data_IF_349960641379
#
_entry.id   IF_349960641379
#
_cell.length_a   1.000
_cell.length_b   1.000
_cell.length_c   1.000
_cell.angle_alpha   90.00
_cell.angle_beta   90.00
_cell.angle_gamma   90.00
#
_symmetry.space_group_name_H-M   'P 1'
#
loop_
_entity.id
_entity.type
_entity.pdbx_description
1 polymer ?
#
# COMPACT_ATOMS: atom_id res chain seq x y z
N UNK A 1 6.27 5.47 19.93
CA UNK A 1 5.67 6.85 19.44
C UNK A 1 6.85 6.86 18.56
N UNK A 2 6.43 7.52 17.20
CA UNK A 2 7.28 7.37 15.74
C UNK A 2 7.72 8.83 15.88
N UNK A 3 8.89 9.12 15.69
CA UNK A 3 9.17 10.35 15.36
C UNK A 3 9.08 10.95 14.28
N UNK A 4 8.79 12.27 14.22
CA UNK A 4 8.33 13.07 13.20
C UNK A 4 9.15 14.11 12.80
N UNK A 5 9.61 14.50 11.57
CA UNK A 5 10.29 15.62 10.89
C UNK A 5 9.25 16.66 10.07
N UNK A 6 9.00 18.00 10.59
CA UNK A 6 7.82 18.88 10.26
C UNK A 6 8.82 20.18 9.60
N UNK A 7 8.41 20.20 8.14
CA UNK A 7 8.83 21.32 7.46
C UNK A 7 7.84 22.22 7.23
N UNK A 8 7.27 23.85 7.45
CA UNK A 8 6.04 24.22 7.03
C UNK A 8 6.75 25.79 6.16
N UNK A 9 5.83 26.27 5.63
CA UNK A 9 5.87 27.60 4.55
C UNK A 9 7.00 27.33 3.39
N UNK A 10 6.76 26.13 3.07
CA UNK A 10 7.85 26.58 1.57
C UNK A 10 7.22 27.13 0.76
N UNK A 11 7.81 28.13 0.58
CA UNK A 11 6.91 28.76 -1.05
C UNK A 11 7.67 29.19 -1.93
N UNK A 12 7.30 28.55 -3.14
CA UNK A 12 7.32 28.48 -4.41
C UNK A 12 6.38 29.04 -5.36
N UNK A 13 6.97 29.96 -6.55
CA UNK A 13 6.10 30.42 -7.54
C UNK A 13 5.96 28.89 -8.65
N UNK A 14 4.70 28.73 -8.95
CA UNK A 14 3.80 27.56 -9.92
C UNK A 14 2.90 28.26 -10.99
N UNK A 15 2.88 26.88 -11.49
CA UNK A 15 1.44 26.73 -12.77
C UNK A 15 0.84 26.25 -12.61
N UNK A 16 -0.11 25.86 -11.62
CA UNK A 16 -0.98 24.88 -11.34
C UNK A 16 -2.45 25.27 -11.30
N UNK A 17 -3.37 24.91 -12.07
CA UNK A 17 -4.55 25.27 -12.29
C UNK A 17 -4.86 25.06 -13.73
N UNK A 18 -6.45 25.02 -13.47
CA UNK A 18 -7.21 24.59 -14.64
C UNK A 18 -7.17 25.59 -15.70
N UNK A 19 -7.50 26.93 -15.03
CA UNK A 19 -7.57 28.38 -16.22
C UNK A 19 -6.53 28.25 -16.58
N UNK A 20 -6.54 29.25 -17.64
CA UNK A 20 -5.31 29.93 -18.59
C UNK A 20 -4.38 30.74 -17.63
N UNK A 21 -4.96 31.59 -17.24
CA UNK A 21 -4.47 32.95 -16.51
C UNK A 21 -3.42 32.23 -15.71
N UNK A 22 -3.90 30.98 -14.76
CA UNK A 22 -2.79 30.42 -13.97
C UNK A 22 -2.09 29.89 -14.35
N UNK A 23 -2.35 29.05 -16.06
CA UNK A 23 -1.23 28.37 -16.50
C UNK A 23 -0.16 29.54 -17.44
N UNK A 24 -0.27 30.52 -17.65
CA UNK A 24 0.55 31.20 -18.19
C UNK A 24 1.23 32.47 -17.04
N UNK A 25 0.57 33.09 -16.36
CA UNK A 25 1.26 34.09 -15.26
C UNK A 25 2.29 33.01 -13.70
N UNK A 26 1.13 31.81 -13.40
CA UNK A 26 1.33 31.60 -12.47
C UNK A 26 0.66 31.85 -11.01
N UNK A 27 1.18 31.62 -9.97
CA UNK A 27 1.19 32.24 -8.49
C UNK A 27 1.78 31.85 -7.29
N UNK A 28 1.67 32.14 -6.45
CA UNK A 28 2.55 31.55 -4.99
C UNK A 28 2.06 30.23 -4.74
N UNK A 29 2.22 29.36 -4.11
CA UNK A 29 1.93 28.04 -3.76
C UNK A 29 2.79 27.98 -2.30
N UNK A 30 2.40 27.29 -1.37
CA UNK A 30 2.80 27.04 0.26
C UNK A 30 3.04 25.62 0.29
N UNK A 31 4.12 25.01 0.39
CA UNK A 31 4.07 24.01 0.85
C UNK A 31 4.32 23.47 2.40
N UNK A 32 3.57 22.64 3.32
CA UNK A 32 4.29 22.07 4.46
C UNK A 32 4.27 20.41 4.23
N UNK A 33 5.18 19.77 4.93
CA UNK A 33 4.81 18.40 5.33
C UNK A 33 5.85 17.77 6.21
N UNK A 34 5.23 16.71 6.83
CA UNK A 34 5.75 15.78 7.80
C UNK A 34 6.24 14.65 7.16
N UNK A 35 7.00 13.98 7.94
CA UNK A 35 7.81 12.59 7.75
C UNK A 35 7.84 12.18 8.76
N UNK A 36 7.12 10.66 8.85
CA UNK A 36 6.65 10.06 10.05
C UNK A 36 8.09 8.93 9.72
N UNK A 37 8.79 8.61 10.62
CA UNK A 37 10.31 7.48 10.77
C UNK A 37 10.35 6.88 11.76
N UNK A 38 10.20 5.66 11.11
CA UNK A 38 10.86 4.47 12.01
C UNK A 38 12.08 5.06 12.97
N UNK A 39 11.71 4.69 13.88
CA UNK A 39 12.67 4.88 15.52
C UNK A 39 13.90 5.36 15.21
N UNK A 40 14.17 6.39 15.03
CA UNK A 40 15.34 7.53 14.86
C UNK A 40 16.31 6.21 15.63
N UNK A 41 17.66 5.56 15.04
CA UNK A 41 18.28 4.80 15.41
C UNK A 41 19.38 6.25 16.17
N UNK A 42 20.07 6.35 17.17
CA UNK A 42 20.62 6.95 18.42
C UNK A 42 22.29 7.18 17.29
N UNK A 43 22.41 7.44 16.02
CA UNK A 43 23.55 7.56 15.87
C UNK A 43 23.17 9.48 15.11
N UNK A 44 24.22 10.09 15.76
CA UNK A 44 24.04 11.66 15.54
C UNK A 44 24.48 11.83 14.25
N UNK A 45 24.26 11.04 13.11
CA UNK A 45 24.77 11.25 11.75
C UNK A 45 23.75 11.31 10.57
N UNK A 46 23.84 12.42 9.40
CA UNK A 46 22.73 12.50 8.59
C UNK A 46 22.31 11.11 7.85
N UNK A 47 23.71 10.62 7.85
CA UNK A 47 22.89 9.44 6.59
C UNK A 47 22.16 8.27 7.44
N UNK A 48 22.11 8.49 8.30
CA UNK A 48 21.23 7.97 9.44
C UNK A 48 20.01 8.27 9.49
N UNK A 49 19.48 9.38 9.34
CA UNK A 49 18.01 9.62 9.15
C UNK A 49 17.89 10.30 7.71
N UNK A 50 16.68 10.80 7.79
CA UNK A 50 16.65 11.76 5.70
C UNK A 50 17.08 13.14 5.99
N UNK A 51 17.15 13.48 5.10
CA UNK A 51 18.22 15.05 4.68
C UNK A 51 16.55 15.65 4.40
N UNK A 52 15.99 16.46 5.51
CA UNK A 52 15.00 17.24 5.22
C UNK A 52 15.12 18.24 4.15
N UNK A 53 16.31 18.81 4.34
CA UNK A 53 16.76 20.24 3.11
C UNK A 53 16.55 19.63 1.71
N UNK A 54 17.17 18.42 1.23
CA UNK A 54 16.57 17.46 -0.26
C UNK A 54 15.52 17.36 -0.01
N UNK A 55 14.23 17.27 0.53
CA UNK A 55 13.02 16.85 0.66
C UNK A 55 12.29 18.23 0.10
N UNK A 56 12.75 19.48 1.10
CA UNK A 56 12.09 20.61 0.96
C UNK A 56 12.84 21.68 -0.55
N UNK A 57 14.18 21.09 -1.06
CA UNK A 57 14.51 21.63 -2.75
C UNK A 57 13.99 20.56 -3.61
N UNK A 58 13.31 19.47 -3.58
CA UNK A 58 12.75 18.65 -4.29
C UNK A 58 11.28 19.09 -4.27
N UNK A 59 10.78 19.88 -3.46
CA UNK A 59 8.91 20.28 -3.37
C UNK A 59 9.39 21.39 -4.35
N UNK A 60 9.99 22.32 -3.75
CA UNK A 60 10.25 23.43 -3.99
C UNK A 60 10.08 23.61 -5.50
N UNK A 61 11.22 22.60 -6.35
CA UNK A 61 11.97 22.21 -7.79
C UNK A 61 10.62 21.74 -8.70
N UNK A 62 10.08 20.90 -7.77
CA UNK A 62 8.41 20.11 -8.00
C UNK A 62 7.49 21.22 -8.64
N UNK A 63 6.96 22.14 -7.49
CA UNK A 63 6.47 23.18 -7.72
C UNK A 63 6.58 24.16 -8.88
N UNK A 64 7.27 24.83 -9.02
CA UNK A 64 8.56 25.29 -9.85
C UNK A 64 7.89 25.00 -11.45
N UNK A 65 8.19 24.08 -11.54
CA UNK A 65 8.40 22.87 -12.97
C UNK A 65 6.49 22.22 -13.32
N UNK A 66 6.31 22.04 -12.22
CA UNK A 66 5.09 21.32 -12.24
C UNK A 66 3.84 21.71 -13.08
N UNK A 67 2.94 21.06 -14.36
CA UNK A 67 2.11 21.67 -15.02
C UNK A 67 0.97 21.03 -14.93
N UNK A 68 0.50 20.42 -13.60
CA UNK A 68 -0.75 19.48 -13.32
C UNK A 68 -2.12 20.78 -13.10
N UNK A 69 -3.14 20.39 -13.53
CA UNK A 69 -4.23 21.41 -13.36
C UNK A 69 -4.88 21.23 -12.02
N UNK A 70 -5.10 19.87 -11.05
CA UNK A 70 -5.45 19.88 -9.80
C UNK A 70 -3.94 20.26 -8.52
N UNK A 71 -4.08 20.90 -7.38
CA UNK A 71 -3.12 21.12 -6.32
C UNK A 71 -3.12 19.38 -5.35
N UNK A 72 -4.36 18.70 -5.61
CA UNK A 72 -4.25 17.09 -5.60
C UNK A 72 -3.49 16.39 -6.09
N UNK A 73 -3.54 16.72 -7.40
CA UNK A 73 -1.60 16.10 -8.08
C UNK A 73 -0.69 16.12 -7.67
N UNK A 74 -0.35 17.14 -7.53
CA UNK A 74 0.60 17.85 -6.80
C UNK A 74 1.01 17.59 -5.37
N UNK A 75 0.05 17.36 -4.32
CA UNK A 75 0.07 17.01 -2.82
C UNK A 75 0.53 15.51 -3.46
N UNK A 76 0.01 14.61 -4.20
CA UNK A 76 -0.27 13.28 -4.05
C UNK A 76 1.05 12.86 -4.94
N UNK A 77 1.62 13.53 -6.17
CA UNK A 77 3.15 13.08 -6.36
C UNK A 77 4.63 14.01 -5.63
N UNK A 78 4.17 14.85 -4.73
CA UNK A 78 5.57 14.81 -3.80
C UNK A 78 5.02 14.17 -2.71
N UNK A 79 4.16 13.26 -2.25
CA UNK A 79 3.41 12.57 -1.02
C UNK A 79 4.58 11.25 -1.49
N UNK A 80 4.35 10.77 -2.80
CA UNK A 80 4.92 9.64 -3.28
C UNK A 80 6.02 9.41 -3.41
N UNK A 81 6.62 10.64 -3.75
CA UNK A 81 8.51 10.10 -3.97
C UNK A 81 8.82 10.66 -2.68
N UNK A 82 8.18 11.13 -1.41
CA UNK A 82 8.80 11.38 -0.23
C UNK A 82 9.13 10.24 0.70
N UNK A 83 7.54 9.74 0.38
CA UNK A 83 7.01 8.26 1.21
C UNK A 83 8.66 7.10 1.28
N UNK A 84 8.61 7.48 0.01
CA UNK A 84 9.90 6.19 -0.82
C UNK A 84 11.26 7.15 0.07
N UNK A 85 11.63 7.48 0.82
CA UNK A 85 12.80 7.92 1.38
C UNK A 85 12.92 7.13 2.15
N UNK A 86 14.50 6.63 2.48
CA UNK A 86 14.68 5.83 3.75
C UNK A 86 14.41 6.02 4.65
N UNK A 87 13.91 5.27 6.02
CA UNK A 87 13.10 5.21 6.89
C UNK A 87 12.11 5.59 7.27
N UNK A 88 11.77 6.36 6.08
CA UNK A 88 10.32 6.86 6.25
C UNK A 88 9.08 5.71 6.34
N UNK A 89 8.46 6.03 7.32
CA UNK A 89 7.13 5.10 7.23
C UNK A 89 5.89 5.83 6.79
N UNK A 90 5.82 6.95 6.80
CA UNK A 90 4.71 7.78 6.25
C UNK A 90 5.16 9.04 5.95
N UNK A 91 4.28 9.87 5.46
CA UNK A 91 4.61 11.52 5.16
C UNK A 91 3.01 11.72 5.03
N UNK A 92 3.00 13.03 5.05
CA UNK A 92 1.61 14.40 5.30
C UNK A 92 2.28 15.25 4.57
N UNK A 93 1.76 15.72 2.97
CA UNK A 93 2.20 17.20 2.30
C UNK A 93 0.62 17.74 2.13
N UNK A 94 0.49 18.73 2.48
CA UNK A 94 -0.45 20.07 2.28
C UNK A 94 0.21 21.04 1.22
N UNK A 95 -0.75 20.99 0.40
CA UNK A 95 -0.33 22.16 -0.38
C UNK A 95 -1.44 23.07 -0.37
N UNK A 96 -0.77 24.13 0.04
CA UNK A 96 -1.81 25.64 -0.17
C UNK A 96 -1.72 26.47 -2.03
N UNK A 97 -2.60 27.44 -2.00
CA UNK A 97 -3.12 28.17 -2.97
C UNK A 97 -3.75 29.36 -2.54
N UNK A 98 -3.25 29.65 -2.05
CA UNK A 98 -4.09 31.59 -0.95
C UNK A 98 -4.69 32.12 -2.13
N UNK A 99 -3.97 32.40 -3.24
CA UNK A 99 -4.40 33.07 -4.20
C UNK A 99 -5.50 32.21 -5.25
N UNK A 100 -5.99 31.13 -5.19
CA UNK A 100 -6.78 30.69 -5.76
C UNK A 100 -8.19 31.58 -6.20
N UNK A 101 -8.18 31.44 -7.27
CA UNK A 101 -9.23 32.00 -8.02
C UNK A 101 -11.32 31.98 -7.78
N UNK A 102 -11.24 31.96 -6.38
CA UNK A 102 -13.10 31.91 -6.33
C UNK A 102 -13.69 32.85 -6.37
N UNK A 103 -13.06 34.11 -6.37
CA UNK A 103 -14.02 35.23 -6.64
C UNK A 103 -14.23 35.92 -5.85
N UNK A 104 -14.36 35.57 -4.39
CA UNK A 104 -14.64 36.42 -3.43
C UNK A 104 -13.74 36.37 -2.23
N UNK A 105 -13.47 37.56 -1.09
CA UNK A 105 -12.13 37.15 -0.01
C UNK A 105 -12.31 35.26 0.51
N UNK A 106 -11.12 35.27 0.98
CA UNK A 106 -10.80 33.91 1.88
C UNK A 106 -10.07 33.57 1.70
N UNK A 107 -9.76 32.88 2.90
CA UNK A 107 -7.98 32.65 3.97
C UNK A 107 -7.19 31.53 3.14
N UNK A 108 -7.49 30.71 2.55
CA UNK A 108 -6.66 29.58 1.82
C UNK A 108 -7.62 28.29 1.35
N UNK A 109 -6.98 27.58 0.06
CA UNK A 109 -7.30 26.55 -0.31
C UNK A 109 -6.33 25.62 -0.32
N UNK A 110 -6.35 24.54 0.52
CA UNK A 110 -5.44 23.93 0.67
C UNK A 110 -5.89 22.02 0.06
N UNK A 111 -5.14 21.26 0.12
CA UNK A 111 -5.26 19.91 -0.06
C UNK A 111 -4.29 19.07 0.70
N UNK A 112 -4.41 18.23 1.19
CA UNK A 112 -3.39 17.56 2.38
C UNK A 112 -3.36 15.68 1.60
N UNK A 113 -2.27 15.47 1.47
CA UNK A 113 -2.29 13.91 1.04
C UNK A 113 -1.38 13.27 1.92
N UNK A 114 -2.07 12.22 2.14
CA UNK A 114 -1.11 11.35 3.77
C UNK A 114 -0.96 9.69 2.76
N UNK A 115 0.51 9.42 3.04
CA UNK A 115 0.55 8.12 2.40
C UNK A 115 1.16 7.62 3.67
N UNK A 116 0.83 5.90 4.31
CA UNK A 116 1.10 5.37 5.50
C UNK A 116 1.85 3.83 4.60
N UNK A 117 3.18 3.44 5.24
CA UNK A 117 3.36 2.19 4.63
C UNK A 117 2.61 1.39 5.74
N UNK A 118 1.88 0.13 5.22
CA UNK A 118 1.11 -0.45 5.94
C UNK A 118 1.49 -1.97 5.59
N UNK A 119 1.78 -2.95 6.71
CA UNK A 119 2.00 -4.18 6.80
C UNK A 119 1.08 -5.10 6.24
N UNK A 120 1.03 -5.99 5.12
CA UNK A 120 -0.11 -6.21 4.75
C UNK A 120 0.26 -7.88 4.36
N UNK A 121 -0.30 -9.00 4.56
CA UNK A 121 -0.43 -9.76 3.98
C UNK A 121 -1.19 -10.54 3.57
N UNK A 122 -0.98 -11.02 1.77
CA UNK A 122 -1.90 -11.76 1.17
C UNK A 122 -1.32 -13.51 1.18
N UNK A 123 -3.00 -14.19 0.87
CA UNK A 123 -3.05 -15.66 0.32
C UNK A 123 -2.78 -15.70 -1.13
N UNK A 124 -2.47 -17.08 -1.92
CA UNK A 124 -2.16 -16.91 -2.77
C UNK A 124 -2.56 -18.50 -3.07
N UNK A 125 -3.39 -18.85 -3.88
CA UNK A 125 -3.94 -20.40 -4.75
C UNK A 125 -3.80 -20.39 -5.76
N UNK A 126 -3.37 -21.33 -6.88
CA UNK A 126 -4.06 -21.77 -7.77
C UNK A 126 -3.69 -23.50 -7.96
N UNK A 127 -4.78 -24.01 -8.92
CA UNK A 127 -4.75 -25.19 -9.09
C UNK A 127 -5.44 -25.93 -10.52
N UNK A 128 -5.08 -25.03 -11.23
CA UNK A 128 -5.13 -24.79 -13.10
C UNK A 128 -3.58 -24.72 -13.79
N UNK A 129 -3.13 -25.56 -14.40
CA UNK A 129 -2.39 -25.27 -15.44
C UNK A 129 -1.38 -25.62 -14.63
N UNK A 130 0.03 -24.54 -15.08
CA UNK A 130 0.85 -24.17 -13.87
C UNK A 130 1.08 -23.74 -13.19
N UNK A 131 0.68 -24.25 -11.95
CA UNK A 131 0.39 -23.67 -10.94
C UNK A 131 1.30 -22.45 -10.23
N UNK A 132 2.91 -22.84 -10.32
CA UNK A 132 3.61 -22.50 -9.65
C UNK A 132 3.97 -20.92 -10.89
N UNK A 133 4.00 -21.42 -11.97
CA UNK A 133 4.65 -20.21 -12.78
C UNK A 133 2.97 -18.91 -12.51
N UNK A 134 2.34 -19.75 -12.09
CA UNK A 134 1.03 -18.60 -11.90
C UNK A 134 1.42 -18.00 -10.79
N UNK A 135 2.13 -18.61 -9.14
CA UNK A 135 2.03 -17.90 -7.97
C UNK A 135 3.28 -17.17 -8.21
N UNK A 136 4.35 -17.52 -8.76
CA UNK A 136 5.41 -16.85 -9.52
C UNK A 136 5.19 -15.30 -10.37
N UNK A 137 4.51 -15.43 -10.82
CA UNK A 137 3.75 -14.41 -12.03
C UNK A 137 3.11 -13.48 -10.55
N UNK A 138 2.62 -13.55 -10.12
CA UNK A 138 1.90 -12.53 -8.71
C UNK A 138 2.66 -12.09 -8.12
N UNK A 139 4.41 -12.86 -7.25
CA UNK A 139 5.13 -12.72 -6.82
C UNK A 139 6.37 -11.26 -7.93
N UNK A 140 6.55 -11.78 -8.59
CA UNK A 140 7.01 -10.33 -9.57
C UNK A 140 6.26 -9.15 -9.79
N UNK A 141 4.78 -9.77 -10.55
CA UNK A 141 3.94 -8.23 -10.36
C UNK A 141 3.84 -7.44 -8.83
N UNK A 142 4.35 -8.07 -7.66
CA UNK A 142 4.10 -7.57 -6.47
C UNK A 142 5.47 -6.91 -6.05
N UNK A 143 6.51 -7.17 -6.48
CA UNK A 143 8.16 -6.63 -6.59
C UNK A 143 8.52 -5.78 -7.46
N UNK A 144 7.62 -5.53 -8.67
CA UNK A 144 7.61 -4.98 -10.01
C UNK A 144 6.93 -3.31 -9.27
N UNK A 145 5.77 -3.25 -8.74
CA UNK A 145 5.10 -2.64 -7.92
C UNK A 145 5.54 -1.50 -7.00
N UNK A 146 5.78 -0.06 -7.77
CA UNK A 146 6.23 0.65 -7.11
C UNK A 146 5.58 1.11 -5.95
N UNK A 147 4.54 0.64 -5.71
CA UNK A 147 3.76 1.09 -4.47
C UNK A 147 3.87 -0.40 -3.58
N UNK A 148 4.68 -0.91 -3.44
CA UNK A 148 4.87 -1.85 -3.13
C UNK A 148 6.50 -1.97 -2.53
N UNK A 149 6.76 -3.11 -1.39
CA UNK A 149 8.20 -2.96 -1.09
C UNK A 149 7.90 -4.16 -0.05
N UNK A 150 9.90 -4.58 0.06
CA UNK A 150 10.00 -5.61 1.02
C UNK A 150 8.95 -6.94 0.85
N UNK A 151 8.88 -7.76 -0.19
CA UNK A 151 8.05 -8.13 -0.43
C UNK A 151 8.52 -9.51 -0.60
N UNK A 152 8.08 -10.60 0.44
CA UNK A 152 8.46 -12.25 1.19
C UNK A 152 7.44 -12.66 0.56
N UNK A 153 8.16 -13.89 0.35
CA UNK A 153 7.21 -15.50 0.06
C UNK A 153 7.51 -16.18 0.85
N UNK A 154 6.19 -17.05 1.19
CA UNK A 154 6.94 -18.31 2.02
C UNK A 154 7.38 -19.62 1.21
N UNK A 155 7.30 -20.95 1.91
CA UNK A 155 7.46 -22.33 1.13
C UNK A 155 5.75 -22.12 0.62
N UNK A 156 5.93 -22.90 -0.94
CA UNK A 156 5.15 -23.58 -1.25
C UNK A 156 4.29 -24.95 -0.77
N UNK A 157 3.15 -24.93 -0.85
CA UNK A 157 2.28 -26.18 -0.36
C UNK A 157 1.38 -26.80 -0.99
N UNK A 158 1.15 -27.96 -1.38
CA UNK A 158 0.13 -28.20 -2.20
C UNK A 158 -0.79 -28.95 -0.90
N UNK A 159 -2.21 -28.79 -1.52
CA UNK A 159 -3.31 -29.18 -0.57
C UNK A 159 -4.31 -29.28 -1.20
N UNK A 160 -4.95 -30.49 -0.88
CA UNK A 160 -6.40 -30.96 -1.35
C UNK A 160 -7.23 -29.85 -1.21
N UNK A 161 -8.24 -30.10 -2.26
CA UNK A 161 -9.27 -28.56 -2.72
C UNK A 161 -10.08 -28.39 -1.34
N UNK A 162 -10.76 -27.37 -0.82
CA UNK A 162 -11.30 -27.05 0.13
C UNK A 162 -12.90 -26.88 -0.53
N UNK A 163 -13.97 -27.85 0.26
CA UNK A 163 -15.31 -27.60 -0.39
C UNK A 163 -15.97 -28.44 -1.52
N UNK A 164 -15.46 -27.82 -2.94
CA UNK A 164 -15.54 -29.19 -3.75
C UNK A 164 -14.61 -29.96 -4.40
N UNK A 165 -14.32 -31.02 -3.98
CA UNK A 165 -13.52 -32.31 -3.92
C UNK A 165 -12.85 -32.44 -5.35
N UNK A 166 -13.87 -32.25 -6.31
CA UNK A 166 -13.56 -32.64 -7.73
C UNK A 166 -13.17 -31.79 -8.70
N UNK A 167 -12.09 -31.67 -8.40
CA UNK A 167 -10.94 -30.48 -8.90
C UNK A 167 -9.43 -30.88 -8.55
N UNK A 168 -8.70 -30.83 -9.11
CA UNK A 168 -6.82 -30.46 -8.82
C UNK A 168 -6.48 -30.03 -7.44
N UNK A 169 -5.57 -30.70 -7.28
CA UNK A 169 -4.67 -29.90 -5.64
C UNK A 169 -4.36 -28.57 -6.05
N UNK A 170 -4.13 -27.54 -4.60
CA UNK A 170 -4.06 -26.51 -5.01
C UNK A 170 -2.52 -26.62 -4.42
N UNK A 171 -1.83 -25.23 -5.44
CA UNK A 171 -0.31 -24.89 -4.73
C UNK A 171 -0.57 -23.58 -4.23
N UNK A 172 -0.45 -23.64 -2.29
CA UNK A 172 -0.81 -22.22 -2.17
C UNK A 172 0.59 -21.66 -1.43
N UNK A 173 0.63 -20.00 -0.94
CA UNK A 173 1.72 -19.53 -0.71
C UNK A 173 1.17 -18.61 -0.09
N UNK A 174 1.55 -17.74 0.70
CA UNK A 174 1.69 -16.37 1.24
C UNK A 174 2.56 -15.55 1.14
N UNK A 175 1.68 -14.13 0.90
CA UNK A 175 3.10 -13.04 0.67
C UNK A 175 2.97 -11.84 2.01
N UNK A 176 4.15 -11.32 2.37
CA UNK A 176 4.17 -10.39 3.18
C UNK A 176 4.70 -9.13 2.44
N UNK A 177 4.25 -8.20 2.75
CA UNK A 177 5.43 -6.81 2.12
C UNK A 177 4.68 -5.62 2.40
N UNK A 178 5.12 -4.13 2.78
CA UNK A 178 4.56 -3.07 3.11
C UNK A 178 3.96 -2.74 2.08
N UNK A 179 3.10 -1.36 1.66
CA UNK A 179 2.08 -1.22 0.52
C UNK A 179 1.52 0.22 1.46
N UNK A 180 1.85 1.63 0.79
CA UNK A 180 0.72 2.61 0.53
C UNK A 180 -0.50 2.57 -0.15
N UNK A 181 -0.43 1.65 -1.11
CA UNK A 181 -1.84 1.61 -1.55
C UNK A 181 -3.36 1.59 -0.52
N UNK A 182 -4.27 2.09 -0.78
CA UNK A 182 -5.32 1.94 0.22
C UNK A 182 -5.80 0.19 -0.02
N UNK A 183 -6.69 -0.15 1.44
CA UNK A 183 -7.34 -1.61 1.14
C UNK A 183 -8.06 -1.96 -0.16
N UNK A 184 -8.51 -0.86 -0.48
CA UNK A 184 -9.39 -0.82 -1.86
C UNK A 184 -8.65 -0.62 -3.28
N UNK A 185 -8.02 0.21 -3.25
CA UNK A 185 -6.69 0.22 -4.64
C UNK A 185 -5.93 -1.00 -4.50
N UNK A 186 -5.31 -1.63 -3.35
CA UNK A 186 -4.95 -2.77 -3.24
C UNK A 186 -5.41 -3.91 -3.86
N UNK A 187 -6.85 -4.40 -3.26
CA UNK A 187 -8.04 -4.70 -4.39
C UNK A 187 -7.87 -4.89 -5.69
N UNK A 188 -8.16 -3.48 -6.20
CA UNK A 188 -8.27 -3.24 -7.54
C UNK A 188 -6.87 -3.83 -7.85
N UNK A 189 -5.76 -4.12 -7.79
CA UNK A 189 -4.09 -4.51 -8.11
C UNK A 189 -4.68 -6.15 -7.84
N UNK A 190 -4.97 -6.51 -7.31
CA UNK A 190 -4.96 -8.09 -7.09
C UNK A 190 -6.11 -8.41 -7.98
N UNK A 191 -7.31 -8.08 -8.09
CA UNK A 191 -8.01 -8.45 -9.10
C UNK A 191 -6.99 -8.37 -10.55
N UNK A 192 -6.99 -7.13 -10.63
CA UNK A 192 -5.48 -7.10 -11.96
C UNK A 192 -5.23 -8.21 -12.99
N UNK A 193 -3.93 -8.29 -11.58
CA UNK A 193 -3.10 -9.89 -11.69
C UNK A 193 -3.82 -11.45 -12.08
N UNK A 194 -5.07 -10.92 -10.86
CA UNK A 194 -5.60 -12.53 -11.35
C UNK A 194 -6.28 -12.52 -12.46
N UNK A 195 -6.85 -11.49 -13.47
CA UNK A 195 -7.19 -11.22 -14.88
C UNK A 195 -6.49 -11.09 -15.71
N UNK A 196 -4.87 -10.77 -15.46
CA UNK A 196 -3.77 -10.97 -16.18
C UNK A 196 -3.36 -12.61 -16.40
N UNK A 197 -3.50 -13.57 -15.66
CA UNK A 197 -3.49 -14.84 -15.47
C UNK A 197 -4.76 -15.53 -15.87
N UNK A 198 -5.51 -14.73 -16.68
CA UNK A 198 -7.08 -15.64 -17.18
C UNK A 198 -8.22 -15.87 -16.39
N UNK A 199 -8.21 -15.81 -14.91
CA UNK A 199 -9.41 -15.81 -14.00
C UNK A 199 -10.63 -15.19 -14.55
N UNK A 200 -10.96 -16.61 -14.80
CA UNK A 200 -12.57 -16.30 -14.95
C UNK A 200 -13.33 -16.60 -13.80
N UNK A 201 -14.63 -15.50 -13.58
CA UNK A 201 -15.46 -15.84 -12.07
C UNK A 201 -16.49 -16.87 -12.50
N UNK A 202 -16.63 -17.98 -12.75
CA UNK A 202 -17.79 -18.72 -13.34
C UNK A 202 -18.03 -19.69 -12.26
N UNK A 203 -17.69 -19.87 -10.79
CA UNK A 203 -18.15 -20.89 -10.03
C UNK A 203 -17.38 -20.40 -8.28
N UNK A 204 -18.17 -20.31 -7.47
CA UNK A 204 -17.88 -19.95 -6.21
C UNK A 204 -17.19 -21.05 -6.12
N UNK A 205 -15.83 -21.26 -5.58
CA UNK A 205 -15.02 -22.04 -4.93
C UNK A 205 -14.80 -23.27 -6.41
N UNK A 206 -15.12 -22.82 -7.86
CA UNK A 206 -14.36 -23.61 -8.65
C UNK A 206 -12.72 -23.16 -8.60
N UNK A 207 -12.59 -24.44 -9.59
CA UNK A 207 -10.93 -24.12 -10.12
C UNK A 207 -10.66 -23.14 -10.60
N UNK A 208 -9.34 -22.36 -10.51
CA UNK A 208 -8.71 -20.74 -10.70
C UNK A 208 -7.57 -20.88 -11.25
N UNK A 209 -7.21 -20.49 -11.99
CA UNK A 209 -5.31 -20.34 -12.80
C UNK A 209 -4.46 -19.00 -11.78
N UNK A 210 -5.43 -18.77 -10.57
CA UNK A 210 -4.80 -17.47 -9.58
C UNK A 210 -6.17 -17.25 -9.01
N UNK A 211 -5.40 -17.04 -7.02
CA UNK A 211 -6.20 -16.53 -6.07
C UNK A 211 -5.02 -15.65 -6.16
N UNK A 212 -6.13 -14.68 -5.33
CA UNK A 212 -5.32 -13.38 -4.48
C UNK A 212 -5.96 -12.76 -3.26
N UNK A 213 -6.02 -13.59 -2.19
CA UNK A 213 -7.08 -13.17 -1.07
C UNK A 213 -6.14 -11.96 -0.24
N UNK A 214 -6.68 -10.69 0.53
CA UNK A 214 -5.98 -9.92 1.32
C UNK A 214 -6.33 -10.47 2.66
N UNK A 215 -5.60 -10.95 3.73
CA UNK A 215 -5.73 -11.27 4.58
C UNK A 215 -5.53 -10.69 5.68
N UNK A 216 -4.62 -10.10 6.22
CA UNK A 216 -4.34 -8.82 6.54
C UNK A 216 -3.83 -7.52 6.29
N UNK A 217 -4.35 -6.38 6.24
CA UNK A 217 -3.78 -4.99 6.45
C UNK A 217 -3.69 -4.12 7.40
N UNK A 218 -2.37 -4.67 7.96
CA UNK A 218 -1.66 -4.12 9.14
C UNK A 218 -2.59 -4.24 10.87
N UNK A 219 -3.66 -3.61 11.30
CA UNK A 219 -4.32 -3.71 12.44
C UNK A 219 -5.52 -3.29 11.82
N UNK A 220 -6.08 -3.35 10.77
CA UNK A 220 -7.30 -2.49 9.99
C UNK A 220 -8.66 -3.72 10.42
N UNK A 221 -9.95 -3.35 10.51
CA UNK A 221 -10.84 -4.20 10.66
C UNK A 221 -12.14 -3.48 9.50
N UNK A 222 -11.93 -3.89 8.46
CA UNK A 222 -12.67 -3.95 7.47
C UNK A 222 -14.17 -4.72 7.10
N UNK A 223 -15.12 -4.30 6.79
CA UNK A 223 -16.15 -5.17 6.80
C UNK A 223 -17.31 -4.11 5.52
N UNK A 224 -16.53 -4.11 4.40
CA UNK A 224 -17.74 -3.69 3.16
C UNK A 224 -18.57 -4.60 1.89
N UNK A 225 -19.19 -4.73 1.44
CA UNK A 225 -19.55 -5.30 0.52
C UNK A 225 -18.64 -6.31 -0.44
N UNK A 226 -17.19 -5.54 -0.38
CA UNK A 226 -16.54 -6.34 -1.78
C UNK A 226 -15.12 -6.33 -1.27
N UNK A 227 -14.73 -6.41 0.37
CA UNK A 227 -13.63 -6.34 1.01
C UNK A 227 -14.26 -6.96 2.87
N UNK A 228 -13.19 -7.97 2.78
CA UNK A 228 -13.32 -8.02 4.16
C UNK A 228 -12.63 -8.50 4.81
N UNK A 229 -11.75 -7.50 6.24
CA UNK A 229 -10.19 -7.43 6.74
C UNK A 229 -10.07 -7.68 8.04
N UNK A 230 -10.22 -8.69 8.82
CA UNK A 230 -9.14 -9.84 8.25
C UNK A 230 -9.78 -10.91 7.72
N UNK A 231 -9.18 -11.77 6.61
CA UNK A 231 -10.41 -12.05 5.70
C UNK A 231 -10.85 -13.38 6.98
N UNK A 232 -12.26 -13.59 6.17
CA UNK A 232 -13.29 -14.08 7.10
C UNK A 232 -13.06 -15.52 7.43
N UNK A 233 -12.27 -16.59 7.00
CA UNK A 233 -12.04 -18.20 6.89
C UNK A 233 -10.49 -18.25 7.25
N UNK A 234 -9.49 -17.38 7.19
CA UNK A 234 -8.28 -17.53 7.66
C UNK A 234 -7.75 -18.08 8.46
N UNK A 235 -9.00 -17.86 9.78
CA UNK A 235 -8.10 -18.39 11.10
C UNK A 235 -8.94 -19.96 11.22
N UNK A 236 -9.65 -20.78 10.16
CA UNK A 236 -9.92 -22.18 10.17
C UNK A 236 -9.07 -22.86 9.14
N UNK A 237 -8.42 -22.74 8.17
CA UNK A 237 -7.78 -23.10 7.27
C UNK A 237 -6.40 -22.71 7.38
N UNK A 238 -6.15 -24.20 7.30
CA UNK A 238 -4.36 -24.56 7.94
C UNK A 238 -3.51 -24.42 6.62
N UNK A 239 -4.63 -24.41 5.21
CA UNK A 239 -3.40 -24.18 3.95
C UNK A 239 -3.22 -23.07 4.00
N UNK A 240 -3.95 -21.49 4.59
CA UNK A 240 -3.39 -20.56 4.52
C UNK A 240 -2.43 -20.49 5.96
N UNK A 241 -3.11 -20.75 7.60
CA UNK A 241 -1.96 -20.10 8.21
C UNK A 241 -0.92 -20.82 8.46
N UNK A 242 -0.61 -21.96 7.67
CA UNK A 242 0.68 -22.87 7.18
C UNK A 242 1.62 -21.81 6.88
N UNK A 243 1.12 -21.39 5.42
CA UNK A 243 2.38 -20.75 4.23
C UNK A 243 2.72 -19.24 5.50
N UNK A 244 1.49 -18.81 5.76
CA UNK A 244 1.60 -17.60 6.60
C UNK A 244 2.41 -17.30 7.96
N UNK A 245 2.38 -18.79 8.42
CA UNK A 245 3.32 -18.83 9.68
C UNK A 245 4.79 -18.85 9.34
N UNK A 246 5.12 -19.20 8.34
CA UNK A 246 6.55 -19.13 7.62
C UNK A 246 7.28 -17.53 7.51
N UNK A 247 6.29 -16.88 7.56
CA UNK A 247 6.98 -15.31 7.18
C UNK A 247 6.22 -13.64 8.45
N UNK A 248 4.95 -14.88 8.78
CA UNK A 248 4.64 -13.85 9.86
C UNK A 248 3.90 -14.21 10.63
N UNK A 249 4.32 -15.46 11.44
CA UNK A 249 4.71 -16.20 12.72
C UNK A 249 3.83 -15.13 13.98
N UNK A 250 4.29 -14.11 13.86
CA UNK A 250 4.04 -13.45 15.31
C UNK A 250 3.42 -12.29 14.96
N UNK A 251 2.61 -12.31 13.84
CA UNK A 251 1.60 -10.93 13.24
C UNK A 251 0.87 -10.89 14.35
N UNK A 252 0.15 -10.20 15.20
CA UNK A 252 -1.12 -10.83 15.59
C UNK A 252 -2.56 -10.51 14.94
N UNK A 253 -3.16 -11.02 14.79
CA UNK A 253 -4.55 -11.16 13.91
C UNK A 253 -5.53 -9.71 15.11
N UNK A 254 -6.12 -8.87 14.64
CA UNK A 254 -6.94 -7.87 15.15
C UNK A 254 -8.07 -7.77 15.63
N UNK A 255 -8.64 -9.26 15.40
CA UNK A 255 -9.70 -9.17 16.30
C UNK A 255 -9.74 -10.50 17.29
N UNK A 256 -8.97 -11.36 16.58
CA UNK A 256 -8.67 -12.58 18.01
C UNK A 256 -7.62 -12.49 18.84
N UNK A 257 -6.50 -11.29 18.27
CA UNK A 257 -5.39 -11.21 19.51
C UNK A 257 -4.49 -12.18 19.59
N UNK A 258 -4.77 -13.02 18.83
CA UNK A 258 -3.51 -14.41 18.68
C UNK A 258 -2.45 -13.76 18.13
N UNK A 259 -1.39 -14.64 17.79
CA UNK A 259 -0.45 -14.55 16.98
C UNK A 259 -0.98 -15.29 15.52
N UNK A 260 -0.24 -15.62 14.47
CA UNK A 260 -0.44 -16.26 13.34
C UNK A 260 -0.50 -17.96 13.78
N UNK A 261 1.18 -18.00 14.51
CA UNK A 261 1.77 -19.21 15.16
C UNK A 261 0.75 -19.93 16.00
N UNK A 262 0.44 -18.89 16.89
CA UNK A 262 -0.64 -19.80 17.70
C UNK A 262 -2.08 -19.96 17.66
N UNK A 263 -2.42 -19.14 16.04
CA UNK A 263 -3.38 -20.00 15.67
C UNK A 263 -3.74 -21.01 14.61
N UNK A 264 -2.73 -21.66 14.23
CA UNK A 264 -1.76 -22.85 13.68
C UNK A 264 -1.63 -23.43 14.21
N UNK A 265 -1.29 -23.48 15.36
CA UNK A 265 -0.78 -24.96 16.60
C UNK A 265 -2.27 -25.25 17.37
N UNK A 266 -3.34 -23.71 17.32
CA UNK A 266 -4.68 -24.21 17.30
C UNK A 266 -5.88 -25.43 16.28
N UNK A 267 -5.40 -25.19 15.52
CA UNK A 267 -5.61 -25.97 14.77
C UNK A 267 -5.52 -27.29 14.55
N UNK A 268 -3.81 -27.64 14.61
CA UNK A 268 -3.23 -28.87 14.56
C UNK A 268 -3.84 -29.78 15.46
N UNK A 269 -4.07 -29.37 17.55
CA UNK A 269 -4.62 -29.53 18.09
C UNK A 269 -6.14 -30.16 17.87
#
# INVERSE_FOLDING_TARGET
MKDRISVSGIKAHGYIGVYDEEKRDGQEFIVDFTLCLDALKSSDRLEDTIDYSKAAAYIKSYIESARCDLIETAASDIARKLVKGRGVDGVSVTVHKPEAPIGFPFGDVSVTSNLVWSDVCLGLGSNMGDKRAHIDYAVDRLNACEHCRDVTVSQYYDTPPYGVTEQDDFLNACVRMYTYLTPAQLLDMCLEIERERGRERSLRWGPRTLDIDILLYGQEVISTPDLTIPHVDMDRRKFVLQPLSDIAGDVIHPLTGKSIRRMLEEIED
#
